data_IF_136431655837
#
_entry.id   IF_136431655837
#
_cell.length_a   1.000
_cell.length_b   1.000
_cell.length_c   1.000
_cell.angle_alpha   90.00
_cell.angle_beta   90.00
_cell.angle_gamma   90.00
#
_symmetry.space_group_name_H-M   'P 1'
#
loop_
_entity.id
_entity.type
_entity.pdbx_description
1 polymer ?
#
# COMPACT_ATOMS: atom_id res chain seq x y z
N UNK A 1 10.27 -27.69 23.23
CA UNK A 1 9.67 -27.85 21.78
C UNK A 1 9.27 -26.47 22.09
N UNK A 2 9.97 -25.72 20.74
CA UNK A 2 9.54 -24.16 20.92
C UNK A 2 8.31 -23.38 20.15
N UNK A 3 7.29 -23.57 21.21
CA UNK A 3 6.19 -23.63 20.13
C UNK A 3 6.13 -21.79 19.72
N UNK A 4 6.36 -22.08 18.02
CA UNK A 4 6.81 -20.28 17.34
C UNK A 4 5.51 -20.18 17.03
N UNK A 5 4.63 -19.42 17.96
CA UNK A 5 3.70 -18.25 17.99
C UNK A 5 3.57 -18.05 16.55
N UNK A 6 2.50 -17.82 15.65
CA UNK A 6 2.69 -17.17 14.55
C UNK A 6 2.47 -15.62 14.84
N UNK A 7 3.41 -14.81 14.27
CA UNK A 7 3.67 -13.80 14.21
C UNK A 7 2.86 -12.99 13.12
N UNK A 8 2.39 -11.29 12.81
CA UNK A 8 2.36 -10.84 11.75
C UNK A 8 3.66 -9.51 11.94
N UNK A 9 4.41 -9.22 10.97
CA UNK A 9 5.44 -9.23 10.84
C UNK A 9 5.82 -7.51 9.75
N UNK A 10 5.18 -6.52 10.19
CA UNK A 10 5.51 -5.17 9.34
C UNK A 10 7.03 -5.04 8.56
N UNK A 11 6.66 -4.99 7.46
CA UNK A 11 7.91 -4.64 6.96
C UNK A 11 7.57 -3.41 6.52
N UNK A 12 8.46 -2.02 7.17
CA UNK A 12 8.39 -0.74 6.47
C UNK A 12 9.50 -0.49 5.67
N UNK A 13 9.16 0.32 4.89
CA UNK A 13 10.32 0.85 3.96
C UNK A 13 11.27 2.21 4.16
N UNK A 14 11.78 1.98 5.73
CA UNK A 14 12.86 2.50 6.02
C UNK A 14 14.05 2.36 5.70
N UNK A 15 14.96 3.69 5.32
CA UNK A 15 16.23 3.30 5.23
C UNK A 15 17.00 2.25 5.88
N UNK A 16 16.63 2.69 7.34
CA UNK A 16 17.04 1.85 7.86
C UNK A 16 16.78 0.61 8.75
N UNK A 17 16.91 -0.51 7.85
CA UNK A 17 16.47 -1.69 8.88
C UNK A 17 17.59 -2.48 8.63
N UNK A 18 16.58 -3.48 9.71
CA UNK A 18 17.92 -4.44 9.93
C UNK A 18 17.57 -5.61 9.28
N UNK A 19 18.55 -6.91 9.16
CA UNK A 19 18.00 -7.77 8.34
C UNK A 19 17.00 -8.78 9.20
N UNK A 20 15.85 -8.95 8.66
CA UNK A 20 14.93 -9.64 9.65
C UNK A 20 14.83 -11.31 8.80
N UNK A 21 15.67 -11.65 7.98
CA UNK A 21 15.00 -13.02 7.30
C UNK A 21 15.62 -13.49 8.30
N UNK A 22 16.66 -14.03 9.05
CA UNK A 22 16.36 -14.91 10.00
C UNK A 22 15.72 -15.03 11.38
N UNK A 23 14.75 -14.32 11.29
CA UNK A 23 13.62 -13.68 12.06
C UNK A 23 12.17 -14.30 11.49
N UNK A 24 12.52 -14.55 10.31
CA UNK A 24 11.19 -14.37 9.85
C UNK A 24 11.36 -16.66 9.72
N UNK A 25 9.92 -16.98 10.30
CA UNK A 25 9.74 -18.40 9.41
C UNK A 25 7.96 -18.68 9.06
N UNK A 26 8.11 -19.98 8.53
CA UNK A 26 6.71 -20.48 7.32
C UNK A 26 5.75 -19.74 7.79
N UNK A 27 5.40 -19.71 9.55
CA UNK A 27 4.10 -19.40 10.08
C UNK A 27 4.11 -18.00 10.27
N UNK A 28 5.15 -17.46 10.28
CA UNK A 28 4.27 -15.72 9.75
C UNK A 28 3.51 -15.39 9.04
N UNK A 29 3.23 -14.02 9.23
CA UNK A 29 2.83 -13.09 7.81
C UNK A 29 3.02 -11.92 7.59
N UNK A 30 3.68 -12.05 6.54
CA UNK A 30 4.79 -10.82 6.25
C UNK A 30 3.67 -10.01 5.81
N UNK A 31 3.82 -8.74 6.13
CA UNK A 31 2.79 -7.46 5.48
C UNK A 31 4.23 -6.07 5.05
N UNK A 32 4.06 -5.75 4.02
CA UNK A 32 4.69 -5.02 3.18
C UNK A 32 3.74 -3.67 2.48
N UNK A 33 4.51 -2.99 2.55
CA UNK A 33 3.84 -1.30 2.05
C UNK A 33 4.53 -1.20 0.86
N UNK A 34 3.60 -0.57 0.45
CA UNK A 34 3.41 -0.12 -1.27
C UNK A 34 4.80 -0.77 -1.99
N UNK A 35 5.61 -0.29 -2.93
CA UNK A 35 7.06 -0.86 -3.59
C UNK A 35 8.18 -0.80 -2.71
N UNK A 36 8.70 -1.98 -2.10
CA UNK A 36 10.12 -2.07 -1.33
C UNK A 36 11.01 -1.64 -2.70
N UNK A 37 12.06 -1.09 -2.02
CA UNK A 37 13.52 -0.94 -3.01
C UNK A 37 13.80 -2.34 -3.23
N UNK A 38 14.85 -2.44 -4.22
CA UNK A 38 15.28 -3.84 -4.36
C UNK A 38 16.31 -4.34 -3.45
N UNK A 39 17.26 -2.96 -3.27
CA UNK A 39 18.42 -3.00 -1.95
C UNK A 39 17.46 -3.76 -0.75
N UNK A 40 16.21 -3.24 -0.49
CA UNK A 40 15.59 -3.80 1.28
C UNK A 40 14.99 -5.44 0.88
N UNK A 41 14.35 -5.33 -0.47
CA UNK A 41 14.43 -7.05 -0.75
C UNK A 41 15.42 -7.71 -0.48
N UNK A 42 16.53 -7.31 -0.48
CA UNK A 42 17.89 -7.90 -0.42
C UNK A 42 18.20 -8.84 1.28
N UNK A 43 17.86 -7.66 1.97
CA UNK A 43 17.39 -7.63 3.09
C UNK A 43 16.20 -7.87 4.26
N UNK A 44 15.21 -8.47 3.87
CA UNK A 44 14.24 -8.56 4.00
C UNK A 44 13.19 -9.53 3.48
N UNK A 45 13.96 -9.98 2.45
CA UNK A 45 13.43 -11.07 1.78
C UNK A 45 11.85 -10.73 0.48
N UNK A 46 11.91 -11.56 0.06
CA UNK A 46 10.64 -11.24 -0.85
C UNK A 46 9.23 -11.71 -0.81
N UNK A 47 9.19 -12.71 0.14
CA UNK A 47 7.64 -12.95 0.93
C UNK A 47 7.15 -11.78 1.11
N UNK A 48 5.61 -11.67 0.62
CA UNK A 48 4.50 -10.57 0.86
C UNK A 48 3.76 -11.42 1.14
N UNK A 49 2.51 -11.69 2.43
CA UNK A 49 1.58 -12.48 2.51
C UNK A 49 0.07 -11.53 2.18
N UNK A 50 0.48 -10.00 2.80
CA UNK A 50 -0.50 -9.00 2.59
C UNK A 50 0.68 -7.66 2.07
N UNK A 51 -0.05 -7.35 1.14
CA UNK A 51 0.39 -5.94 0.53
C UNK A 51 -0.38 -4.73 0.57
N UNK A 52 0.02 -3.83 1.69
CA UNK A 52 -0.71 -2.60 1.75
C UNK A 52 -0.36 -1.83 0.96
N UNK A 53 -1.19 -1.53 0.05
CA UNK A 53 -1.02 -0.25 -0.93
C UNK A 53 -1.49 0.88 -0.69
N UNK A 54 -1.34 2.29 -0.81
CA UNK A 54 -1.86 3.63 -0.99
C UNK A 54 -2.31 3.60 -2.17
N UNK A 55 -3.71 3.87 -2.17
CA UNK A 55 -4.55 3.89 -3.03
C UNK A 55 -5.25 5.16 -3.56
N UNK A 56 -4.11 6.08 -3.56
CA UNK A 56 -4.85 7.33 -3.73
C UNK A 56 -3.85 7.74 -5.26
N UNK A 57 -4.75 8.94 -6.33
CA UNK A 57 -4.60 8.53 -7.76
C UNK A 57 -3.08 8.96 -8.69
N UNK A 58 -3.03 10.08 -7.80
CA UNK A 58 -1.38 10.07 -8.38
C UNK A 58 -0.29 9.91 -8.30
N UNK A 59 -0.41 8.44 -7.64
CA UNK A 59 -0.18 7.38 -7.62
C UNK A 59 -0.62 6.33 -8.76
N UNK A 60 -1.45 5.98 -8.65
CA UNK A 60 -2.09 5.18 -9.81
C UNK A 60 -1.86 4.90 -11.07
N UNK A 61 -2.66 6.41 -11.73
CA UNK A 61 -2.35 6.93 -13.21
C UNK A 61 -0.68 6.42 -13.71
N UNK A 62 0.13 6.46 -12.72
CA UNK A 62 1.71 6.87 -13.07
C UNK A 62 2.25 5.28 -12.54
N UNK A 63 1.55 4.38 -11.93
CA UNK A 63 2.37 3.56 -11.14
C UNK A 63 1.54 2.30 -12.10
N UNK A 64 0.43 2.25 -12.27
CA UNK A 64 0.02 1.00 -13.42
C UNK A 64 0.62 1.29 -14.99
N UNK A 65 1.56 2.13 -15.06
CA UNK A 65 2.37 2.34 -16.16
C UNK A 65 3.86 2.27 -15.93
N UNK A 66 4.04 2.53 -14.22
CA UNK A 66 5.67 2.12 -13.84
C UNK A 66 6.06 0.30 -13.69
N UNK A 67 6.89 0.00 -14.51
CA UNK A 67 7.75 -0.62 -15.37
C UNK A 67 7.99 -1.38 -13.54
N UNK A 68 8.66 -0.73 -12.67
CA UNK A 68 9.12 -1.62 -11.85
C UNK A 68 7.93 -1.93 -10.61
N UNK A 69 7.44 -0.93 -10.20
CA UNK A 69 5.95 -1.90 -9.83
C UNK A 69 5.30 -2.53 -10.62
N UNK A 70 4.87 -2.90 -12.19
CA UNK A 70 4.19 -3.95 -12.97
C UNK A 70 5.34 -5.33 -12.48
N UNK A 71 6.55 -4.95 -12.61
CA UNK A 71 7.56 -6.12 -12.63
C UNK A 71 7.88 -6.64 -10.87
N UNK A 72 7.27 -5.65 -9.60
CA UNK A 72 7.18 -6.62 -8.21
C UNK A 72 5.47 -6.90 -8.19
N UNK A 73 5.07 -6.24 -8.57
CA UNK A 73 3.35 -7.04 -8.50
C UNK A 73 3.34 -8.37 -9.10
N UNK A 74 4.11 -8.66 -10.54
CA UNK A 74 4.16 -9.88 -11.57
C UNK A 74 5.15 -11.21 -10.08
N UNK A 75 5.76 -10.14 -9.40
CA UNK A 75 6.45 -12.06 -8.03
C UNK A 75 5.99 -11.65 -7.06
N UNK A 76 4.45 -11.20 -6.69
CA UNK A 76 3.67 -11.84 -5.79
C UNK A 76 3.21 -12.89 -5.84
N UNK A 77 2.97 -13.81 -5.04
CA UNK A 77 2.51 -14.83 -4.72
C UNK A 77 1.52 -15.44 -3.80
N UNK A 78 0.18 -15.60 -3.80
CA UNK A 78 -0.39 -16.04 -3.03
C UNK A 78 -0.78 -14.30 -2.21
N UNK A 79 -0.80 -13.52 -2.67
CA UNK A 79 -0.44 -12.09 -2.07
C UNK A 79 -2.03 -11.77 -1.76
N UNK A 80 -2.34 -11.42 -0.80
CA UNK A 80 -3.66 -9.79 -0.51
C UNK A 80 -3.52 -8.79 -0.44
N UNK A 81 -4.24 -8.10 -1.44
CA UNK A 81 -3.73 -6.70 -1.37
C UNK A 81 -4.63 -5.77 -1.05
N UNK A 82 -4.00 -4.90 0.17
CA UNK A 82 -4.95 -3.65 1.01
C UNK A 82 -5.13 -2.66 0.63
N UNK A 83 -6.41 -1.76 0.55
CA UNK A 83 -6.22 -0.62 -0.21
C UNK A 83 -6.82 0.03 1.24
N UNK A 84 -6.30 0.72 1.88
CA UNK A 84 -6.26 1.58 3.34
C UNK A 84 -6.99 2.67 3.38
N UNK A 85 -7.86 3.34 1.72
CA UNK A 85 -8.58 4.24 2.13
C UNK A 85 -10.16 3.83 1.16
N UNK A 86 -11.20 4.21 1.34
CA UNK A 86 -12.36 3.82 0.51
C UNK A 86 -12.86 5.15 -0.43
N UNK A 87 -12.94 5.06 -1.68
CA UNK A 87 -13.27 6.21 -2.50
C UNK A 87 -14.13 7.58 -2.02
N UNK A 88 -14.81 7.18 -1.42
CA UNK A 88 -15.79 7.92 -0.11
C UNK A 88 -14.11 9.31 0.68
N UNK A 89 -13.70 8.34 1.23
CA UNK A 89 -12.94 8.96 2.02
C UNK A 89 -11.42 9.73 1.14
N UNK A 90 -11.00 9.37 -0.03
CA UNK A 90 -10.32 9.73 -0.96
C UNK A 90 -10.98 10.96 -1.67
N UNK A 91 -12.25 11.39 -1.89
CA UNK A 91 -12.87 11.93 -2.48
C UNK A 91 -12.71 13.24 -1.10
N UNK A 92 -12.73 13.23 -0.06
CA UNK A 92 -12.41 13.94 0.94
C UNK A 92 -11.56 14.38 1.31
N UNK A 93 -10.42 13.82 1.46
CA UNK A 93 -9.01 14.48 1.96
C UNK A 93 -8.53 14.89 0.37
N UNK A 94 -8.35 14.40 -0.34
CA UNK A 94 -7.52 14.75 -1.71
C UNK A 94 -8.75 14.53 -2.89
N UNK A 95 -10.15 15.56 -3.19
CA UNK A 95 -10.72 14.75 -4.51
C UNK A 95 -10.12 15.26 -5.65
N UNK A 96 -9.14 15.78 -6.30
CA UNK A 96 -8.53 15.69 -7.43
C UNK A 96 -6.97 15.93 -7.51
N UNK A 97 -6.77 15.21 -8.17
CA UNK A 97 -5.19 14.99 -8.63
C UNK A 97 -5.00 15.63 -9.73
N UNK A 98 -3.51 15.82 -9.95
CA UNK A 98 -3.18 16.51 -11.09
C UNK A 98 -2.05 15.61 -11.99
N UNK A 99 -1.97 15.44 -13.41
CA UNK A 99 -1.34 14.69 -14.03
C UNK A 99 -0.92 15.88 -14.71
N UNK A 100 0.73 15.93 -14.85
CA UNK A 100 1.39 16.57 -16.11
C UNK A 100 1.63 15.55 -17.07
N UNK A 101 1.62 15.98 -18.39
CA UNK A 101 1.83 15.22 -19.40
C UNK A 101 2.93 16.19 -20.79
N UNK A 102 3.49 15.72 -21.11
CA UNK A 102 4.18 16.81 -22.14
C UNK A 102 3.28 16.14 -24.16
N UNK A 103 3.31 16.82 -24.76
CA UNK A 103 3.15 16.61 -26.18
C UNK A 103 3.80 17.65 -26.94
N UNK A 104 4.77 17.17 -28.03
CA UNK A 104 5.76 18.08 -28.39
C UNK A 104 6.22 18.80 -27.25
N UNK A 105 6.85 19.75 -26.81
CA UNK A 105 7.73 20.68 -26.47
C UNK A 105 6.76 21.34 -25.28
N UNK A 106 5.48 21.01 -24.91
CA UNK A 106 4.49 22.12 -24.22
C UNK A 106 4.11 21.07 -23.86
N UNK A 107 4.11 21.26 -21.69
CA UNK A 107 3.13 20.74 -20.87
C UNK A 107 2.08 20.97 -20.77
N UNK A 108 1.01 20.09 -20.48
CA UNK A 108 -0.02 20.21 -20.23
C UNK A 108 -0.86 19.51 -18.86
N UNK A 109 -1.41 20.02 -17.97
CA UNK A 109 -2.13 19.45 -16.76
C UNK A 109 -3.15 18.99 -17.06
N UNK A 110 -3.72 17.97 -16.42
CA UNK A 110 -5.16 17.60 -16.53
C UNK A 110 -5.66 17.37 -14.62
N UNK A 111 -6.71 17.49 -14.59
CA UNK A 111 -7.02 17.46 -13.10
C UNK A 111 -8.00 16.28 -13.36
N UNK A 112 -8.05 15.11 -12.43
CA UNK A 112 -8.88 13.74 -12.41
C UNK A 112 -9.49 13.54 -11.39
N UNK A 113 -10.48 13.18 -10.71
CA UNK A 113 -11.09 12.71 -9.87
C UNK A 113 -9.81 11.69 -9.01
N UNK A 114 -9.53 11.72 -7.90
CA UNK A 114 -9.04 10.57 -6.94
C UNK A 114 -9.43 9.31 -6.89
N UNK A 115 -10.48 8.83 -6.50
CA UNK A 115 -10.98 7.91 -6.30
C UNK A 115 -10.88 6.99 -7.29
N UNK A 116 -10.40 5.63 -7.48
CA UNK A 116 -10.17 4.48 -8.73
C UNK A 116 -9.85 3.11 -7.76
N UNK A 117 -10.74 3.23 -6.48
CA UNK A 117 -10.54 1.46 -6.13
C UNK A 117 -11.26 0.89 -6.77
N UNK A 118 -12.08 1.01 -8.14
CA UNK A 118 -12.41 -0.21 -9.16
C UNK A 118 -11.65 -0.18 -10.63
N UNK A 119 -10.73 0.84 -10.53
CA UNK A 119 -9.70 0.68 -11.38
C UNK A 119 -8.26 -0.62 -10.77
N UNK A 120 -8.05 0.16 -9.94
CA UNK A 120 -7.36 -0.82 -9.21
C UNK A 120 -7.59 -2.60 -8.89
N UNK A 121 -9.34 -2.62 -8.35
CA UNK A 121 -9.63 -3.99 -8.04
C UNK A 121 -9.58 -4.79 -9.20
N UNK A 122 -9.57 -4.01 -10.52
CA UNK A 122 -9.95 -4.97 -11.63
C UNK A 122 -8.30 -4.63 -12.17
N UNK A 123 -7.19 -4.05 -12.19
CA UNK A 123 -6.26 -4.51 -12.36
C UNK A 123 -5.34 -5.64 -11.71
N UNK A 124 -5.35 -5.63 -10.33
CA UNK A 124 -5.05 -7.28 -9.62
C UNK A 124 -6.28 -8.48 -9.55
N UNK A 125 -7.10 -7.64 -10.26
CA UNK A 125 -7.71 -9.61 -10.65
C UNK A 125 -7.51 -9.98 -12.00
N UNK A 126 -7.11 -9.28 -13.05
CA UNK A 126 -6.63 -9.67 -14.00
C UNK A 126 -5.46 -10.57 -13.87
N UNK A 127 -4.89 -9.83 -12.57
CA UNK A 127 -3.45 -10.85 -12.29
C UNK A 127 -3.99 -11.99 -11.07
N UNK A 128 -5.39 -12.21 -10.57
CA UNK A 128 -5.46 -13.24 -10.18
C UNK A 128 -5.44 -12.72 -8.53
N UNK A 129 -5.24 -11.42 -7.98
CA UNK A 129 -4.17 -11.22 -6.92
C UNK A 129 -5.92 -10.75 -5.77
N UNK A 130 -6.30 -11.56 -4.74
CA UNK A 130 -7.37 -10.86 -3.85
C UNK A 130 -6.95 -9.30 -3.72
N UNK A 131 -8.17 -8.15 -3.79
CA UNK A 131 -7.84 -6.88 -2.95
C UNK A 131 -8.98 -7.19 -1.92
N UNK A 132 -8.48 -6.12 -1.07
CA UNK A 132 -9.39 -5.86 0.20
C UNK A 132 -9.05 -4.24 -0.19
N UNK A 133 -10.49 -3.55 0.05
CA UNK A 133 -11.04 -2.34 0.71
C UNK A 133 -10.81 -2.42 2.05
N UNK A 134 -10.29 -1.84 2.87
CA UNK A 134 -10.79 -1.56 3.95
C UNK A 134 -11.71 -0.41 4.53
N UNK A 135 -12.61 -0.94 5.55
CA UNK A 135 -13.73 0.17 5.46
C UNK A 135 -12.91 0.79 6.75
N UNK A 136 -13.55 2.76 5.87
CA UNK A 136 -13.34 3.61 6.24
C UNK A 136 -13.42 4.01 7.66
N UNK A 137 -14.37 3.49 8.28
CA UNK A 137 -14.14 3.38 9.81
C UNK A 137 -13.02 3.17 10.53
N UNK A 138 -11.88 2.47 10.21
CA UNK A 138 -10.77 2.35 10.68
C UNK A 138 -9.87 3.12 11.01
N UNK A 139 -10.26 3.93 9.46
CA UNK A 139 -9.10 5.52 9.53
C UNK A 139 -9.72 6.20 10.04
N UNK A 140 -10.90 6.49 10.12
CA UNK A 140 -11.80 7.26 11.40
C UNK A 140 -11.07 7.18 12.88
N UNK A 141 -11.35 5.63 13.32
CA UNK A 141 -10.84 5.42 14.80
C UNK A 141 -9.91 5.80 14.52
N UNK A 142 -8.92 5.28 13.81
CA UNK A 142 -6.90 5.41 13.97
C UNK A 142 -7.34 6.71 14.25
N UNK A 143 -7.24 7.86 13.28
CA UNK A 143 -7.67 9.37 13.38
C UNK A 143 -8.02 9.78 14.53
N UNK A 144 -8.91 9.21 15.65
CA UNK A 144 -9.73 9.90 16.56
C UNK A 144 -8.68 9.27 17.66
N UNK A 145 -7.79 8.37 17.83
CA UNK A 145 -6.43 8.32 18.31
C UNK A 145 -5.44 9.36 18.63
N UNK A 146 -5.32 9.85 17.80
CA UNK A 146 -4.06 11.58 17.53
C UNK A 146 -4.42 12.38 18.15
N UNK A 147 -3.67 12.70 19.15
CA UNK A 147 -3.93 13.98 19.68
C UNK A 147 -4.47 14.95 18.27
N UNK A 148 -5.11 16.03 18.95
CA UNK A 148 -5.86 17.18 17.27
C UNK A 148 -5.55 17.68 16.92
N UNK A 149 -5.43 17.99 15.81
CA UNK A 149 -5.33 19.09 14.51
C UNK A 149 -4.55 18.77 13.53
N UNK A 150 -4.35 17.41 13.11
CA UNK A 150 -3.55 17.42 11.69
C UNK A 150 -4.01 17.03 10.78
N UNK A 151 -4.45 18.01 10.01
CA UNK A 151 -5.19 18.03 8.65
C UNK A 151 -4.12 16.81 7.85
N UNK A 152 -3.18 16.45 7.99
CA UNK A 152 -2.23 15.28 7.58
C UNK A 152 -2.79 13.90 7.73
N UNK A 153 -3.22 12.91 6.38
CA UNK A 153 -3.45 11.88 5.90
C UNK A 153 -2.78 10.77 6.29
N UNK A 154 -3.40 9.72 7.53
CA UNK A 154 -2.43 8.69 7.97
C UNK A 154 -1.70 8.34 6.99
N UNK A 155 -0.24 7.77 7.49
CA UNK A 155 0.28 6.61 6.33
C UNK A 155 -0.30 5.35 6.48
N UNK A 156 -0.20 4.09 4.98
CA UNK A 156 -0.69 3.29 5.23
C UNK A 156 0.04 2.10 6.05
N UNK A 157 1.49 2.55 6.95
CA UNK A 157 2.33 1.91 8.11
C UNK A 157 1.35 1.95 9.03
N UNK A 158 0.39 3.14 9.38
CA UNK A 158 0.31 3.33 10.87
C UNK A 158 -1.55 2.48 10.96
N UNK A 159 -1.73 3.06 9.69
CA UNK A 159 -3.67 2.00 9.06
C UNK A 159 -3.24 0.77 9.44
N UNK A 160 -2.57 0.08 8.85
CA UNK A 160 -2.30 -0.93 9.61
C UNK A 160 -1.58 -2.01 10.64
N UNK A 161 -1.20 -1.16 11.22
CA UNK A 161 -0.89 -1.25 12.47
C UNK A 161 -1.97 -1.27 13.35
N UNK A 162 -2.92 0.01 13.25
CA UNK A 162 -3.81 -0.09 13.74
C UNK A 162 -5.23 -1.32 13.80
N UNK A 163 -5.34 -1.76 11.94
CA UNK A 163 -5.93 -2.94 11.52
C UNK A 163 -5.37 -4.20 12.00
N UNK A 164 -4.63 -4.23 12.52
CA UNK A 164 -3.66 -5.82 13.19
C UNK A 164 -4.23 -6.27 14.74
N UNK A 165 -4.16 -4.64 15.38
CA UNK A 165 -4.42 -4.74 16.85
C UNK A 165 -5.57 -4.20 16.95
N UNK A 166 -6.92 -3.89 16.19
CA UNK A 166 -8.34 -3.88 16.54
C UNK A 166 -8.91 -5.46 15.93
#
# INVERSE_FOLDING_TARGET
>A
MNISSKKIILVANSDDIPDVNGMINDQDIIVRFNIPNEKKIGITGRRTDILFLANTVDLMERRLKDKKFNDFIDTLEDTAVFFPFEDDLINKMNPIGKISYRKFFIKFKKYIRNSNNDRYINYFSEKNIKVKVIDQSYYWSAKGLMSTDNLSILSTGFIAIFYFLS
#
